data_IF_804836941239
#
_entry.id   IF_804836941239
#
_cell.length_a   1.000
_cell.length_b   1.000
_cell.length_c   1.000
_cell.angle_alpha   90.00
_cell.angle_beta   90.00
_cell.angle_gamma   90.00
#
_symmetry.space_group_name_H-M   'P 1'
#
loop_
_entity.id
_entity.type
_entity.pdbx_description
1 polymer ?
#
# COMPACT_ATOMS: atom_id res chain seq x y z
N UNK A 1 -32.19 28.40 -19.06
CA UNK A 1 -30.69 27.39 -18.56
C UNK A 1 -30.61 26.27 -18.27
N UNK A 2 -30.72 25.28 -18.85
CA UNK A 2 -30.99 23.45 -18.39
C UNK A 2 -29.63 23.78 -17.82
N UNK A 3 -29.64 23.79 -16.56
CA UNK A 3 -28.25 23.19 -15.42
C UNK A 3 -28.62 21.61 -15.81
N UNK A 4 -27.65 21.35 -16.35
CA UNK A 4 -27.77 19.53 -16.47
C UNK A 4 -27.46 18.85 -15.54
N UNK A 5 -28.78 18.45 -14.90
CA UNK A 5 -29.16 17.84 -13.52
C UNK A 5 -28.57 16.33 -13.62
N UNK A 6 -27.94 15.69 -14.98
CA UNK A 6 -26.79 14.45 -15.43
C UNK A 6 -25.26 14.95 -14.76
N UNK A 7 -24.76 15.90 -14.88
CA UNK A 7 -23.30 16.46 -14.63
C UNK A 7 -23.67 16.67 -12.91
N UNK A 8 -24.46 17.37 -12.42
CA UNK A 8 -24.76 17.35 -10.60
C UNK A 8 -24.56 15.87 -10.39
N UNK A 9 -26.15 15.17 -11.04
CA UNK A 9 -26.14 13.82 -10.18
C UNK A 9 -24.92 13.44 -10.48
N UNK A 10 -23.75 13.31 -11.18
CA UNK A 10 -22.58 12.39 -11.36
C UNK A 10 -21.91 12.82 -10.65
N UNK A 11 -21.32 14.47 -10.17
CA UNK A 11 -20.59 14.44 -9.61
C UNK A 11 -21.13 14.22 -8.05
N UNK A 12 -22.18 14.42 -7.19
CA UNK A 12 -23.04 14.15 -6.51
C UNK A 12 -22.79 12.66 -6.22
N UNK A 13 -22.75 11.48 -6.64
CA UNK A 13 -22.36 10.27 -6.75
C UNK A 13 -20.71 9.89 -6.64
N UNK A 14 -19.56 10.71 -7.49
CA UNK A 14 -18.30 10.95 -7.60
C UNK A 14 -18.15 11.80 -5.77
N UNK A 15 -18.88 12.03 -5.61
CA UNK A 15 -18.17 12.93 -4.31
C UNK A 15 -19.10 11.72 -3.10
N UNK A 16 -20.19 11.48 -3.26
CA UNK A 16 -20.46 10.03 -2.07
C UNK A 16 -19.77 8.82 -1.94
N UNK A 17 -19.13 8.63 -2.71
CA UNK A 17 -18.38 7.02 -3.20
C UNK A 17 -16.81 7.82 -3.04
N UNK A 18 -16.12 9.25 -3.08
CA UNK A 18 -14.92 9.47 -3.20
C UNK A 18 -14.10 8.56 -1.73
N UNK A 19 -13.08 7.91 -2.18
CA UNK A 19 -12.21 7.37 -1.20
C UNK A 19 -10.96 7.77 -1.43
N UNK A 20 -10.11 7.85 -0.56
CA UNK A 20 -9.05 8.37 -0.74
C UNK A 20 -8.08 7.22 -1.80
N UNK A 21 -8.16 6.06 -1.62
CA UNK A 21 -7.46 4.94 -2.45
C UNK A 21 -6.18 5.01 -2.25
N UNK A 22 -5.27 5.05 -3.83
CA UNK A 22 -3.83 5.33 -3.97
C UNK A 22 -3.70 6.71 -3.73
N UNK A 23 -4.84 7.36 -3.92
CA UNK A 23 -4.03 8.93 -3.64
C UNK A 23 -3.51 9.39 -2.44
N UNK A 24 -3.05 10.32 -2.31
CA UNK A 24 -2.30 10.72 -1.12
C UNK A 24 -3.23 11.36 -0.27
N UNK A 25 -2.78 11.79 0.80
CA UNK A 25 -4.32 12.71 1.98
C UNK A 25 -4.19 14.16 1.00
N UNK A 26 -3.28 14.67 0.67
CA UNK A 26 -3.08 15.97 0.20
C UNK A 26 -4.07 15.79 -0.98
N UNK A 27 -4.38 14.72 -2.30
CA UNK A 27 -4.89 14.97 -3.32
C UNK A 27 -6.29 14.55 -3.54
N UNK A 28 -6.47 13.60 -1.90
CA UNK A 28 -7.84 13.23 -1.09
C UNK A 28 -8.21 14.42 -0.67
N UNK A 29 -7.94 15.28 -0.20
CA UNK A 29 -8.20 16.55 0.17
C UNK A 29 -8.60 17.37 -0.52
N UNK A 30 -7.61 18.12 -1.71
CA UNK A 30 -7.77 18.54 -2.42
C UNK A 30 -9.12 17.87 -3.67
N UNK A 31 -9.07 16.87 -3.72
CA UNK A 31 -10.45 16.53 -4.14
C UNK A 31 -12.06 16.80 -3.96
N UNK A 32 -11.72 16.26 -2.42
CA UNK A 32 -12.40 16.37 -1.49
C UNK A 32 -13.13 18.27 -1.53
N UNK A 33 -12.40 19.08 -1.43
CA UNK A 33 -12.71 20.64 -1.43
C UNK A 33 -13.35 21.07 -2.97
N UNK A 34 -12.93 20.63 -4.07
CA UNK A 34 -13.15 20.65 -5.13
C UNK A 34 -14.78 20.08 -5.18
N UNK A 35 -14.83 18.86 -4.85
CA UNK A 35 -16.32 18.17 -5.09
C UNK A 35 -17.42 19.11 -3.92
N UNK A 36 -17.02 19.41 -2.63
CA UNK A 36 -17.59 20.08 -1.91
C UNK A 36 -18.19 21.29 -2.28
N UNK A 37 -17.57 22.40 -3.12
CA UNK A 37 -17.52 23.09 -3.78
C UNK A 37 -18.88 23.48 -4.67
N UNK A 38 -18.77 22.32 -5.26
CA UNK A 38 -19.62 21.67 -6.29
C UNK A 38 -21.19 20.86 -6.19
N UNK A 39 -20.96 20.48 -4.83
CA UNK A 39 -22.16 20.23 -4.41
C UNK A 39 -22.35 20.42 -3.05
N UNK A 40 -22.22 21.60 -2.69
CA UNK A 40 -22.91 22.14 -1.10
C UNK A 40 -23.87 21.56 0.01
N UNK A 41 -25.11 21.01 -0.96
CA UNK A 41 -26.42 19.98 -0.23
C UNK A 41 -25.27 19.28 -0.08
N UNK A 42 -24.36 18.49 -0.23
CA UNK A 42 -23.69 17.30 0.33
C UNK A 42 -22.86 17.73 1.55
N UNK A 43 -22.75 18.63 1.95
CA UNK A 43 -21.58 19.83 3.04
C UNK A 43 -22.50 20.82 3.15
N UNK A 44 -23.32 20.66 3.79
CA UNK A 44 -24.31 21.75 4.66
C UNK A 44 -23.44 22.75 5.77
N UNK A 45 -22.68 21.50 6.54
CA UNK A 45 -22.36 22.50 7.82
C UNK A 45 -20.69 21.95 8.02
N UNK A 46 -20.03 22.25 8.85
CA UNK A 46 -18.49 21.57 9.01
C UNK A 46 -18.61 20.37 9.64
N UNK A 47 -19.91 20.37 10.51
CA UNK A 47 -19.81 18.96 10.94
C UNK A 47 -20.24 17.55 9.85
N UNK A 48 -20.72 17.97 9.12
CA UNK A 48 -21.10 17.31 8.08
C UNK A 48 -19.57 16.90 7.28
N UNK A 49 -19.07 18.17 6.82
CA UNK A 49 -17.87 18.29 6.27
C UNK A 49 -16.62 17.04 6.86
N UNK A 50 -16.71 17.16 8.31
CA UNK A 50 -15.59 16.87 8.58
C UNK A 50 -16.00 15.03 9.15
N UNK A 51 -17.24 14.77 9.33
CA UNK A 51 -17.85 13.28 9.30
C UNK A 51 -17.96 13.04 7.86
N UNK A 52 -17.95 13.41 6.96
CA UNK A 52 -17.39 12.81 5.48
C UNK A 52 -15.86 12.75 4.75
N UNK A 53 -15.07 13.75 5.59
CA UNK A 53 -13.67 13.57 5.39
C UNK A 53 -12.83 12.13 6.23
N UNK A 54 -13.45 12.09 7.13
CA UNK A 54 -13.12 10.99 8.79
C UNK A 54 -13.56 9.50 7.82
N UNK A 55 -14.82 9.48 7.15
CA UNK A 55 -15.40 8.41 6.32
C UNK A 55 -14.24 8.25 5.33
N UNK A 56 -14.09 9.25 4.04
CA UNK A 56 -13.10 9.27 2.99
C UNK A 56 -11.87 8.66 3.53
N UNK A 57 -11.42 8.80 4.21
CA UNK A 57 -9.86 8.36 5.15
C UNK A 57 -9.87 6.97 5.66
N UNK A 58 -10.62 6.86 6.41
CA UNK A 58 -10.86 5.14 7.14
C UNK A 58 -10.78 4.00 6.71
N UNK A 59 -10.59 4.03 5.32
CA UNK A 59 -10.80 2.88 4.69
C UNK A 59 -9.11 2.59 4.29
N UNK A 60 -8.37 3.61 3.75
CA UNK A 60 -6.91 3.41 2.86
C UNK A 60 -5.71 3.55 3.67
N UNK A 61 -5.57 4.29 4.93
CA UNK A 61 -4.92 3.88 6.08
C UNK A 61 -4.23 2.48 6.29
N UNK A 62 -5.61 1.48 6.07
CA UNK A 62 -5.69 -0.05 5.75
C UNK A 62 -4.95 -0.81 4.92
N UNK A 63 -5.25 0.12 3.78
CA UNK A 63 -4.97 -0.55 2.98
C UNK A 63 -3.62 -0.68 2.02
N UNK A 64 -2.93 0.71 2.62
CA UNK A 64 -1.40 0.88 2.38
C UNK A 64 -0.47 0.24 3.41
N UNK A 65 -1.18 0.41 4.82
CA UNK A 65 -0.54 -1.06 5.61
C UNK A 65 -0.46 -2.12 5.28
N UNK A 66 -1.82 -2.56 5.06
CA UNK A 66 -1.31 -4.26 4.16
C UNK A 66 -0.72 -4.41 2.84
N UNK A 67 -0.47 -3.26 2.28
CA UNK A 67 -0.15 -3.21 0.98
C UNK A 67 2.37 -2.93 1.33
N UNK A 68 2.02 -2.53 2.42
CA UNK A 68 3.46 -2.32 2.65
C UNK A 68 3.79 -3.30 3.16
N UNK A 69 3.13 -4.03 4.18
CA UNK A 69 3.20 -4.99 4.72
C UNK A 69 3.84 -6.18 3.55
N UNK A 70 2.91 -6.18 2.58
CA UNK A 70 2.67 -7.41 1.63
C UNK A 70 4.31 -7.23 0.93
N UNK A 71 4.73 -6.13 0.38
CA UNK A 71 5.99 -5.78 -0.42
C UNK A 71 7.39 -6.09 0.87
N UNK A 72 7.06 -5.75 1.57
CA UNK A 72 8.36 -6.53 2.93
C UNK A 72 8.30 -7.76 2.88
N UNK A 73 7.00 -8.26 3.24
CA UNK A 73 7.13 -9.91 3.11
C UNK A 73 8.01 -10.75 2.00
N UNK A 74 7.17 -9.75 0.59
CA UNK A 74 7.68 -10.59 -0.32
C UNK A 74 9.13 -10.28 -0.86
N UNK A 75 10.09 -9.08 -0.75
CA UNK A 75 10.99 -9.12 -0.85
C UNK A 75 11.94 -10.15 0.20
N UNK A 76 11.39 -9.90 1.22
CA UNK A 76 12.15 -10.99 2.44
C UNK A 76 12.24 -12.23 1.65
N UNK A 77 11.63 -12.91 1.01
CA UNK A 77 11.45 -14.33 0.73
C UNK A 77 12.50 -14.17 -0.33
N UNK A 78 12.28 -13.14 -1.36
CA UNK A 78 13.33 -12.61 -2.56
C UNK A 78 15.24 -13.35 -2.04
N UNK A 79 15.41 -12.54 -0.73
CA UNK A 79 16.12 -11.78 -0.64
C UNK A 79 16.92 -13.69 0.13
N UNK A 80 15.81 -14.26 1.36
CA UNK A 80 16.08 -15.59 1.39
C UNK A 80 16.42 -16.62 0.28
N UNK A 81 15.67 -16.38 -0.88
CA UNK A 81 15.74 -17.51 -2.20
C UNK A 81 17.58 -17.06 -2.63
N UNK A 82 17.59 -15.52 -2.52
CA UNK A 82 18.80 -15.52 -3.35
C UNK A 82 20.18 -15.90 -2.73
N UNK A 83 20.35 -15.43 -1.16
CA UNK A 83 21.45 -16.29 -0.31
C UNK A 83 21.19 -17.49 0.01
N UNK A 84 20.26 -18.57 -0.11
CA UNK A 84 20.15 -19.93 -0.17
C UNK A 84 20.83 -20.23 -1.54
N UNK A 85 20.99 -19.72 -2.82
CA UNK A 85 21.17 -19.87 -4.20
C UNK A 85 23.23 -19.61 -4.26
N UNK A 86 23.27 -18.41 -3.30
CA UNK A 86 25.05 -17.97 -3.39
C UNK A 86 25.77 -18.84 -2.45
N UNK A 87 25.31 -19.88 -1.66
CA UNK A 87 26.30 -20.95 -0.64
C UNK A 87 26.94 -22.00 -1.78
N UNK A 88 28.10 -21.47 -2.05
CA UNK A 88 28.63 -22.72 -2.76
C UNK A 88 28.91 -23.83 -1.76
N UNK A 89 28.38 -24.91 -1.90
CA UNK A 89 29.14 -26.81 -1.48
C UNK A 89 30.27 -26.23 -1.10
N UNK A 90 31.16 -26.08 0.52
CA UNK A 90 32.32 -26.39 0.66
C UNK A 90 32.36 -28.11 0.82
N UNK A 91 32.94 -28.36 -0.02
CA UNK A 91 33.85 -29.69 0.10
C UNK A 91 33.68 -30.66 1.44
N UNK A 92 33.49 -31.74 1.07
CA UNK A 92 34.25 -33.08 1.68
C UNK A 92 35.01 -33.84 0.58
N UNK A 93 36.37 -33.33 1.13
CA UNK A 93 37.23 -33.96 0.61
C UNK A 93 37.76 -34.38 2.22
N UNK A 94 37.58 -35.73 2.61
CA UNK A 94 38.01 -36.79 3.72
C UNK A 94 38.92 -37.58 3.02
N UNK A 95 40.15 -37.27 2.37
CA UNK A 95 41.25 -38.43 2.03
C UNK A 95 41.61 -38.23 3.47
N UNK A 96 42.35 -39.94 3.86
CA UNK A 96 43.06 -40.35 4.87
C UNK A 96 44.30 -40.69 4.61
N UNK A 97 45.02 -39.73 5.38
CA UNK A 97 46.44 -39.11 4.94
C UNK A 97 46.77 -39.58 6.85
N UNK A 98 47.50 -40.47 7.54
CA UNK A 98 48.13 -40.37 8.28
C UNK A 98 47.74 -41.72 8.75
N UNK A 99 49.03 -43.01 9.03
CA UNK A 99 50.04 -43.19 9.67
C UNK A 99 51.48 -44.29 9.24
N UNK A 100 52.23 -43.17 9.01
CA UNK A 100 53.98 -44.28 8.92
C UNK A 100 54.22 -43.85 10.44
N UNK A 101 54.71 -45.36 11.07
CA UNK A 101 55.42 -44.93 12.21
C UNK A 101 56.12 -46.04 12.16
N UNK A 102 57.91 -45.61 11.89
CA UNK A 102 58.50 -46.89 12.27
C UNK A 102 59.70 -45.51 13.08
N UNK A 103 60.18 -45.93 14.10
CA UNK A 103 61.79 -46.20 14.07
C UNK A 103 62.45 -47.27 14.95
N UNK A 104 62.72 -48.79 15.06
CA UNK A 104 63.96 -48.52 15.63
C UNK A 104 64.49 -49.98 15.39
#
# INVERSE_FOLDING_TARGET
>A
MYYNKEVIAAQQDEFTNLKQGSMTVMEAVKKFEQLARLCPELVPSETEKVRKMKKMFRTDISKQDKEARAQIFKAKKEEKAVVRQMQPRQNTELSPKGQNINPA
#
